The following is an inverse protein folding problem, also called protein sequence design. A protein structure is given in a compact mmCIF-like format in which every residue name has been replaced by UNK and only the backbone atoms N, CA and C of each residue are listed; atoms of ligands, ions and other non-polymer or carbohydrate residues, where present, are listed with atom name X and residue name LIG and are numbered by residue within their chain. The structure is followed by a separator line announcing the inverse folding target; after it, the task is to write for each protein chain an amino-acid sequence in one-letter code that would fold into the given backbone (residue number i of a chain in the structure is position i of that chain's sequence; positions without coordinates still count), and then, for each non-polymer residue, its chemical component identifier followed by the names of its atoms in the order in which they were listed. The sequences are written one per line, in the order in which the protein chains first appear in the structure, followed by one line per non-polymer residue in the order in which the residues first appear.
data_IF_251495946568
#
_entry.id   IF_251495946568
#
_cell.length_a   1.000
_cell.length_b   1.000
_cell.length_c   1.000
_cell.angle_alpha   90.00
_cell.angle_beta   90.00
_cell.angle_gamma   90.00
#
_symmetry.space_group_name_H-M   'P 1'
#
loop_
_entity.id
_entity.type
_entity.pdbx_description
1 polymer ?
#
# COMPACT_ATOMS: atom_id res chain seq x y z
N UNK A 1 12.12 5.30 -22.97
CA UNK A 1 12.16 5.10 -24.73
C UNK A 1 10.46 4.31 -24.88
N UNK A 2 9.26 5.34 -25.12
CA UNK A 2 8.51 4.72 -26.01
C UNK A 2 8.55 4.64 -27.15
N UNK A 3 7.96 3.19 -28.15
CA UNK A 3 7.75 2.90 -29.13
C UNK A 3 6.46 3.66 -29.91
N UNK A 4 6.76 4.45 -30.40
CA UNK A 4 5.36 5.40 -30.55
C UNK A 4 5.09 5.80 -32.45
N UNK A 5 4.01 4.18 -33.15
CA UNK A 5 4.34 3.97 -34.61
C UNK A 5 4.04 5.81 -34.92
N UNK A 6 5.02 6.05 -36.08
CA UNK A 6 4.68 7.56 -36.56
C UNK A 6 3.58 7.63 -37.34
N UNK A 7 2.68 6.20 -37.79
CA UNK A 7 1.71 6.61 -39.17
C UNK A 7 0.68 5.92 -38.40
N UNK A 8 -0.53 6.88 -38.94
CA UNK A 8 -2.01 6.47 -38.56
C UNK A 8 -2.21 5.03 -38.94
N UNK A 9 -2.64 4.46 -38.13
CA UNK A 9 -3.15 3.10 -38.37
C UNK A 9 -4.59 2.78 -38.63
N UNK A 10 -5.18 3.08 -39.74
CA UNK A 10 -6.69 3.31 -39.69
C UNK A 10 -6.77 4.31 -38.94
N UNK A 11 -8.37 4.53 -38.34
CA UNK A 11 -8.62 5.51 -37.40
C UNK A 11 -8.15 6.25 -35.74
N UNK A 12 -6.91 5.43 -35.70
CA UNK A 12 -6.40 5.63 -34.19
C UNK A 12 -5.00 6.80 -34.97
N UNK A 13 -4.62 7.53 -34.32
CA UNK A 13 -3.69 8.73 -34.66
C UNK A 13 -2.91 8.60 -32.98
N UNK A 14 -1.59 8.28 -32.99
CA UNK A 14 -0.92 8.51 -31.97
C UNK A 14 -0.66 9.73 -31.36
N UNK A 15 -1.22 10.59 -31.93
CA UNK A 15 -0.58 12.30 -31.65
C UNK A 15 -2.14 12.55 -30.67
N UNK A 16 -2.95 12.20 -30.56
CA UNK A 16 -4.32 12.08 -29.41
C UNK A 16 -4.14 10.88 -28.72
N UNK A 17 -2.95 9.79 -28.20
CA UNK A 17 -2.80 8.80 -27.59
C UNK A 17 -2.19 9.63 -25.92
N UNK A 18 -3.55 9.57 -25.05
CA UNK A 18 -3.15 10.07 -23.71
C UNK A 18 -2.89 8.78 -22.33
N UNK A 19 -1.25 8.81 -21.82
CA UNK A 19 -1.61 7.86 -20.87
C UNK A 19 -2.04 8.49 -19.43
N UNK A 20 -3.10 7.72 -18.80
CA UNK A 20 -4.15 8.27 -17.85
C UNK A 20 -3.61 7.73 -16.30
N UNK A 21 -2.06 8.03 -16.04
CA UNK A 21 -2.05 7.62 -14.58
C UNK A 21 -1.00 9.02 -13.87
N UNK A 22 -1.54 9.32 -12.53
CA UNK A 22 -0.96 10.17 -11.61
C UNK A 22 -0.34 9.82 -10.90
N UNK A 23 0.98 10.37 -10.60
CA UNK A 23 2.31 10.38 -9.78
C UNK A 23 2.58 11.75 -9.71
N UNK A 24 2.67 11.69 -8.20
CA UNK A 24 3.24 12.57 -7.52
C UNK A 24 4.38 12.37 -6.19
N UNK A 25 5.01 13.08 -5.71
CA UNK A 25 5.74 13.11 -4.60
C UNK A 25 6.33 14.55 -3.80
N UNK A 26 6.19 14.45 -2.59
CA UNK A 26 6.50 15.62 -1.65
C UNK A 26 7.43 14.64 -0.58
N UNK A 27 8.60 15.56 -0.28
CA UNK A 27 9.69 15.80 0.57
C UNK A 27 10.21 16.97 1.24
N UNK A 28 10.12 16.82 2.52
CA UNK A 28 11.06 17.49 3.26
C UNK A 28 12.27 17.71 3.37
N UNK A 29 12.85 19.01 2.44
CA UNK A 29 14.48 18.83 2.50
C UNK A 29 14.94 19.19 3.54
N UNK A 30 14.77 19.37 4.37
CA UNK A 30 15.06 19.32 5.71
C UNK A 30 15.50 17.63 6.50
N UNK A 31 15.11 16.95 5.89
CA UNK A 31 14.96 15.26 6.14
C UNK A 31 14.10 15.15 7.21
N UNK A 32 13.51 15.88 8.10
CA UNK A 32 12.45 16.41 9.41
C UNK A 32 11.20 15.28 9.18
N UNK A 33 10.99 14.33 9.68
CA UNK A 33 9.85 13.36 9.64
C UNK A 33 8.42 14.13 10.09
N UNK A 34 7.67 14.83 9.32
CA UNK A 34 6.39 15.58 9.47
C UNK A 34 5.13 14.40 9.20
N UNK A 35 3.79 14.90 10.15
CA UNK A 35 2.52 14.46 9.55
C UNK A 35 2.14 15.03 8.31
N UNK A 36 2.61 16.27 8.08
CA UNK A 36 2.64 17.44 7.13
C UNK A 36 2.35 16.84 5.50
N UNK A 37 3.55 16.56 5.75
CA UNK A 37 4.57 15.61 4.61
C UNK A 37 3.37 14.56 3.91
N UNK A 38 3.03 13.42 4.83
CA UNK A 38 1.73 12.74 4.14
C UNK A 38 0.19 13.52 4.03
N UNK A 39 0.08 14.47 4.85
CA UNK A 39 -1.01 15.20 3.95
C UNK A 39 -1.23 16.24 3.04
N UNK A 40 -0.31 16.63 2.84
CA UNK A 40 0.56 16.82 1.17
C UNK A 40 0.34 16.10 0.15
N UNK A 41 0.89 14.95 0.79
CA UNK A 41 0.94 13.29 -0.03
C UNK A 41 -0.80 12.95 -0.78
N UNK A 42 -1.88 13.02 0.40
CA UNK A 42 -3.12 12.65 0.16
C UNK A 42 -3.99 13.98 -0.65
N UNK A 43 -3.16 15.42 -0.01
CA UNK A 43 -3.73 16.59 -1.04
C UNK A 43 -3.45 16.00 -2.48
N UNK A 44 -1.89 15.63 -3.01
CA UNK A 44 -1.40 15.88 -4.45
C UNK A 44 -2.47 14.39 -4.82
N UNK A 45 -2.45 13.56 -3.58
CA UNK A 45 -3.35 12.21 -4.60
C UNK A 45 -5.51 12.69 -4.85
N UNK A 46 -5.71 13.37 -3.80
CA UNK A 46 -6.94 13.61 -4.55
C UNK A 46 -6.95 14.77 -5.36
N UNK A 47 -5.90 15.75 -6.17
CA UNK A 47 -5.85 16.29 -6.86
C UNK A 47 -5.57 15.56 -8.26
N UNK A 48 -5.08 14.15 -8.14
CA UNK A 48 -4.92 13.39 -9.50
C UNK A 48 -6.42 12.73 -9.77
N UNK A 49 -7.27 13.25 -9.11
CA UNK A 49 -8.79 12.02 -9.46
C UNK A 49 -9.24 12.35 -10.88
N UNK A 50 -9.01 13.65 -11.49
CA UNK A 50 -8.83 13.58 -12.99
C UNK A 50 -8.20 12.54 -13.95
N UNK A 51 -7.26 12.27 -12.97
CA UNK A 51 -6.59 11.31 -13.98
C UNK A 51 -6.69 9.52 -13.15
N UNK A 52 -7.29 9.50 -12.95
CA UNK A 52 -7.78 8.10 -12.78
C UNK A 52 -9.24 7.79 -13.45
N UNK A 53 -8.87 6.63 -13.75
CA UNK A 53 -9.54 5.47 -14.73
C UNK A 53 -10.65 5.19 -13.21
N UNK A 54 -12.26 5.30 -13.52
CA UNK A 54 -12.99 5.57 -12.76
C UNK A 54 -13.86 4.29 -13.37
N UNK A 55 -14.67 3.63 -12.48
CA UNK A 55 -15.25 2.19 -12.93
C UNK A 55 -16.18 2.71 -13.95
N UNK A 56 -17.26 1.41 -14.20
CA UNK A 56 -18.62 1.99 -14.15
C UNK A 56 -19.23 2.22 -13.19
N UNK A 57 -18.65 1.94 -11.92
CA UNK A 57 -19.44 3.06 -10.46
C UNK A 57 -18.43 4.48 -10.15
N UNK A 58 -18.75 5.21 -9.56
CA UNK A 58 -18.48 6.35 -8.93
C UNK A 58 -17.85 6.34 -8.20
N UNK A 59 -17.96 5.13 -7.27
CA UNK A 59 -17.08 4.84 -6.17
C UNK A 59 -16.01 3.68 -6.49
N UNK A 60 -15.70 3.07 -7.85
CA UNK A 60 -14.70 2.07 -7.88
C UNK A 60 -13.80 2.70 -8.92
N UNK A 61 -12.43 2.61 -8.43
CA UNK A 61 -11.47 3.24 -9.45
C UNK A 61 -10.44 2.08 -9.41
N UNK A 62 -9.75 2.29 -10.19
CA UNK A 62 -8.47 1.06 -10.85
C UNK A 62 -7.88 1.00 -9.09
N UNK A 63 -7.38 2.30 -8.49
CA UNK A 63 -6.46 1.83 -7.32
C UNK A 63 -5.76 3.47 -7.08
N UNK A 64 -5.65 3.62 -5.92
CA UNK A 64 -4.58 4.60 -5.22
C UNK A 64 -3.88 3.97 -4.13
N UNK A 65 -2.56 4.82 -3.88
CA UNK A 65 -1.65 4.84 -2.80
C UNK A 65 -1.07 5.75 -2.40
N UNK A 66 -0.52 5.51 -1.21
CA UNK A 66 0.98 6.42 -0.40
C UNK A 66 2.15 6.03 -0.12
N UNK A 67 3.08 5.60 -0.50
CA UNK A 67 3.85 4.97 -0.18
C UNK A 67 4.73 5.93 1.25
N UNK A 68 5.26 5.75 2.12
CA UNK A 68 5.86 7.12 3.46
C UNK A 68 7.20 6.12 4.11
N UNK A 69 7.35 6.86 4.11
CA UNK A 69 8.32 6.29 5.20
C UNK A 69 7.91 5.60 6.54
N UNK A 70 9.13 4.14 6.88
CA UNK A 70 8.25 4.02 8.30
C UNK A 70 7.86 5.08 9.33
N UNK A 71 6.86 5.04 9.96
CA UNK A 71 6.89 6.36 11.30
C UNK A 71 7.07 5.48 12.55
N UNK A 72 8.48 5.18 12.71
CA UNK A 72 9.29 4.81 14.29
C UNK A 72 8.17 5.10 15.30
N UNK A 73 7.80 6.45 15.86
CA UNK A 73 7.16 6.78 16.59
C UNK A 73 5.98 5.98 16.86
N UNK A 74 5.07 5.99 15.72
CA UNK A 74 3.62 4.86 15.89
C UNK A 74 4.64 3.19 16.27
N UNK A 75 5.24 3.23 15.14
CA UNK A 75 6.00 1.40 15.65
C UNK A 75 6.30 1.12 16.73
N UNK A 76 7.06 1.95 17.54
CA UNK A 76 7.41 1.99 18.96
C UNK A 76 6.24 1.80 19.86
N UNK A 77 5.24 2.45 20.30
CA UNK A 77 3.66 2.43 20.68
C UNK A 77 3.32 1.00 20.69
N UNK A 78 3.37 0.59 19.18
CA UNK A 78 2.80 -0.79 18.94
C UNK A 78 3.48 -1.93 19.33
N UNK A 79 4.82 -1.52 19.61
CA UNK A 79 5.93 -3.04 19.38
C UNK A 79 5.44 -2.73 21.35
N UNK A 80 5.66 -1.96 22.14
CA UNK A 80 5.83 -1.90 23.85
C UNK A 80 4.04 -2.97 23.82
N UNK A 81 2.79 -2.25 22.66
CA UNK A 81 1.56 -2.74 23.45
C UNK A 81 1.74 -4.43 23.21
N UNK A 82 2.25 -4.62 21.84
CA UNK A 82 2.25 -6.39 21.67
C UNK A 82 3.34 -7.29 22.24
N UNK A 83 4.45 -6.97 22.45
CA UNK A 83 5.46 -7.61 22.85
C UNK A 83 5.91 -7.31 24.33
N UNK A 84 5.95 -6.05 25.07
CA UNK A 84 6.09 -5.74 26.06
C UNK A 84 7.75 -4.96 25.74
N UNK A 85 7.62 -3.60 26.76
CA UNK A 85 8.77 -3.17 27.33
C UNK A 85 10.03 -3.59 26.03
N UNK A 86 10.23 -3.24 24.40
CA UNK A 86 11.18 -3.63 23.30
C UNK A 86 11.97 -1.98 23.22
N UNK A 87 12.82 -2.79 23.15
CA UNK A 87 14.25 -1.31 22.29
C UNK A 87 14.05 -1.68 21.03
N UNK A 88 12.75 -0.73 20.48
CA UNK A 88 12.79 -0.82 19.30
C UNK A 88 13.77 0.63 18.59
N UNK A 89 14.50 0.18 17.58
CA UNK A 89 15.62 1.25 17.46
C UNK A 89 15.31 0.95 16.11
N UNK A 90 15.22 2.70 15.33
CA UNK A 90 15.31 3.08 14.51
C UNK A 90 16.44 2.53 12.78
N UNK A 91 15.85 1.63 12.04
CA UNK A 91 16.54 0.81 10.98
C UNK A 91 16.96 -0.82 11.78
N UNK A 92 16.72 -0.61 13.33
CA UNK A 92 16.41 -2.36 13.48
C UNK A 92 15.30 -3.27 13.58
N UNK A 93 14.42 -3.01 12.43
CA UNK A 93 13.29 -3.41 12.48
C UNK A 93 12.61 -3.14 10.98
N UNK A 94 11.72 -3.88 10.31
CA UNK A 94 10.89 -3.37 9.03
C UNK A 94 9.33 -4.28 9.06
N UNK A 95 8.73 -3.43 8.53
CA UNK A 95 7.15 -3.37 8.83
C UNK A 95 6.84 -3.83 7.16
N UNK A 96 6.19 -5.19 6.64
CA UNK A 96 5.32 -5.27 5.60
C UNK A 96 3.78 -4.91 5.67
N UNK A 97 3.73 -4.71 4.26
CA UNK A 97 2.03 -4.93 4.32
C UNK A 97 1.82 -5.67 3.31
N UNK A 98 1.09 -7.25 3.42
CA UNK A 98 0.71 -8.30 3.11
C UNK A 98 -1.09 -8.45 2.57
N UNK A 99 -1.42 -8.90 1.68
CA UNK A 99 -2.64 -8.96 1.25
C UNK A 99 -2.71 -10.78 1.10
N UNK A 100 -3.50 -11.34 1.83
CA UNK A 100 -4.03 -12.69 2.17
C UNK A 100 -5.17 -13.15 0.96
N UNK A 101 -5.54 -14.15 1.02
CA UNK A 101 -6.32 -14.95 0.26
C UNK A 101 -7.63 -14.97 1.48
N UNK A 102 -9.15 -14.82 0.98
CA UNK A 102 -10.39 -15.17 1.91
C UNK A 102 -10.75 -16.08 2.32
N UNK A 103 -10.52 -16.89 1.57
CA UNK A 103 -10.52 -18.22 1.85
C UNK A 103 -9.40 -18.96 3.19
N UNK A 104 -10.41 -19.25 4.08
CA UNK A 104 -9.50 -19.36 5.59
C UNK A 104 -8.37 -20.61 4.98
N UNK A 105 -8.54 -21.71 4.33
CA UNK A 105 -7.53 -22.45 4.44
C UNK A 105 -6.19 -22.24 3.32
N UNK A 106 -6.86 -21.71 2.64
CA UNK A 106 -5.62 -20.79 1.60
C UNK A 106 -4.63 -19.93 2.82
N UNK A 107 -5.49 -19.16 3.40
CA UNK A 107 -5.06 -17.72 4.40
C UNK A 107 -4.00 -18.52 5.13
N UNK A 108 -4.40 -19.59 5.90
CA UNK A 108 -3.76 -20.41 6.57
C UNK A 108 -2.13 -20.79 5.91
N UNK A 109 -2.35 -21.54 4.89
CA UNK A 109 -1.01 -21.90 4.28
C UNK A 109 -0.40 -21.06 3.79
N UNK A 110 -0.62 -19.71 3.21
CA UNK A 110 -0.02 -18.46 3.06
C UNK A 110 1.11 -17.94 4.36
N UNK A 111 0.08 -17.85 5.81
CA UNK A 111 0.88 -17.37 6.47
C UNK A 111 1.66 -18.46 7.11
N UNK A 112 1.74 -20.03 7.29
CA UNK A 112 2.41 -20.72 7.45
C UNK A 112 3.94 -21.01 6.45
N UNK A 113 3.52 -20.75 5.37
CA UNK A 113 4.66 -20.63 4.31
C UNK A 113 5.93 -19.37 4.57
N UNK A 114 5.02 -18.21 4.60
CA UNK A 114 5.61 -16.83 5.05
C UNK A 114 6.18 -17.32 6.74
N UNK A 115 5.87 -17.38 7.34
CA UNK A 115 6.36 -17.88 8.87
C UNK A 115 7.64 -18.39 8.81
N UNK A 116 7.48 -19.54 7.59
CA UNK A 116 8.72 -20.85 7.45
C UNK A 116 9.99 -19.91 6.66
N UNK A 117 9.39 -19.01 6.23
CA UNK A 117 10.51 -18.52 5.11
C UNK A 117 11.33 -17.09 6.66
N UNK A 118 10.18 -16.98 7.25
CA UNK A 118 11.08 -15.82 8.35
C UNK A 118 11.62 -16.04 9.05
N UNK A 119 11.36 -17.49 9.25
CA UNK A 119 12.57 -18.13 10.63
C UNK A 119 13.61 -18.63 10.09
N UNK A 120 13.49 -19.41 8.87
CA UNK A 120 14.83 -19.36 8.23
C UNK A 120 15.93 -18.53 7.55
N UNK A 121 15.38 -17.12 8.16
CA UNK A 121 16.21 -15.64 7.73
C UNK A 121 16.49 -15.32 9.22
N UNK A 122 15.96 -15.90 10.05
CA UNK A 122 16.28 -15.60 11.55
C UNK A 122 15.71 -14.07 12.17
N UNK A 123 14.81 -13.61 11.51
CA UNK A 123 13.71 -12.78 12.25
C UNK A 123 13.03 -12.89 13.31
N UNK A 124 13.02 -12.49 14.31
CA UNK A 124 12.93 -13.10 15.39
C UNK A 124 11.49 -12.60 16.11
N UNK A 125 10.71 -11.79 16.07
CA UNK A 125 9.43 -11.37 16.29
C UNK A 125 8.69 -10.92 14.75
N UNK A 126 7.40 -11.61 14.78
CA UNK A 126 6.62 -11.85 13.88
C UNK A 126 5.26 -11.66 14.23
N UNK A 127 4.49 -10.49 13.85
CA UNK A 127 3.03 -10.54 14.41
C UNK A 127 2.69 -9.65 13.09
N UNK A 128 1.28 -10.94 12.83
CA UNK A 128 0.26 -10.13 11.55
C UNK A 128 -1.07 -9.60 12.35
N UNK A 129 -1.31 -8.42 11.59
CA UNK A 129 -2.36 -7.40 12.66
C UNK A 129 -3.30 -7.33 11.26
N UNK A 130 -4.67 -7.59 11.40
CA UNK A 130 -5.45 -6.60 10.51
C UNK A 130 -5.73 -5.14 10.89
N UNK A 131 -5.01 -4.49 9.92
CA UNK A 131 -5.66 -3.10 10.11
C UNK A 131 -6.62 -2.31 10.12
N UNK A 132 -6.86 -1.31 11.32
CA UNK A 132 -8.48 -0.74 11.23
C UNK A 132 -8.52 -0.56 9.77
N UNK A 133 -9.23 -1.26 9.43
CA UNK A 133 -9.85 -0.89 7.79
C UNK A 133 -11.53 -0.62 8.19
N UNK A 134 -11.98 1.03 7.73
CA UNK A 134 -13.14 1.41 7.86
C UNK A 134 -14.12 0.90 6.72
N UNK A 135 -14.55 -0.28 6.00
CA UNK A 135 -14.62 -0.96 4.82
C UNK A 135 -16.00 0.32 4.48
N UNK A 136 -16.43 1.27 5.15
CA UNK A 136 -17.66 1.65 5.35
C UNK A 136 -17.26 3.13 3.92
N UNK A 137 -17.17 2.53 2.89
CA UNK A 137 -17.35 3.55 1.25
C UNK A 137 -17.03 2.29 0.25
N UNK A 138 -16.43 1.56 0.20
CA UNK A 138 -16.39 0.51 -0.82
C UNK A 138 -17.65 0.00 -1.33
N UNK A 139 -17.46 -0.14 -2.53
CA UNK A 139 -19.03 -0.82 -3.18
C UNK A 139 -18.71 -2.43 -3.72
N UNK A 140 -19.47 -3.23 -3.92
CA UNK A 140 -19.80 -4.94 -4.13
C UNK A 140 -18.60 -5.00 -4.92
N UNK A 141 -18.06 -4.40 -5.97
CA UNK A 141 -17.25 -4.81 -7.31
C UNK A 141 -15.94 -4.94 -6.58
N UNK A 142 -15.12 -3.73 -5.86
CA UNK A 142 -14.16 -3.57 -5.07
C UNK A 142 -14.23 -4.27 -3.72
N UNK A 143 -15.13 -4.48 -3.04
CA UNK A 143 -15.34 -5.55 -1.63
C UNK A 143 -15.17 -6.79 -2.23
N UNK A 144 -15.82 -7.30 -3.72
CA UNK A 144 -15.87 -8.81 -3.92
C UNK A 144 -14.21 -9.06 -4.36
N UNK A 145 -13.62 -8.25 -5.60
CA UNK A 145 -12.08 -8.12 -5.70
C UNK A 145 -11.17 -8.00 -4.51
N UNK A 146 -11.21 -6.82 -3.49
CA UNK A 146 -10.78 -6.73 -2.58
C UNK A 146 -10.50 -7.67 -1.90
N UNK A 147 -9.08 -8.30 -0.97
CA UNK A 147 -8.80 -9.63 -0.42
C UNK A 147 -9.30 -8.54 0.79
N UNK A 148 -9.71 -9.30 1.67
CA UNK A 148 -10.36 -8.84 3.56
C UNK A 148 -9.66 -8.65 4.05
N UNK A 149 -8.15 -8.78 3.73
CA UNK A 149 -7.46 -9.47 5.37
C UNK A 149 -5.79 -8.72 4.33
N UNK A 150 -5.69 -7.64 4.36
CA UNK A 150 -4.85 -6.66 4.75
C UNK A 150 -3.90 -7.29 6.00
N UNK A 151 -2.78 -7.47 5.91
CA UNK A 151 -2.21 -7.79 7.50
C UNK A 151 -1.14 -7.15 7.42
N UNK A 152 -1.03 -6.04 8.46
CA UNK A 152 0.56 -5.91 8.77
C UNK A 152 1.18 -7.08 9.49
N UNK A 153 2.53 -7.28 8.52
CA UNK A 153 3.28 -8.09 9.25
C UNK A 153 4.52 -7.26 9.89
N UNK A 154 4.63 -7.20 11.61
CA UNK A 154 5.46 -6.08 11.69
C UNK A 154 6.78 -7.39 11.52
N UNK A 155 8.10 -7.35 11.39
CA UNK A 155 8.99 -7.57 11.21
C UNK A 155 10.16 -7.41 12.13
N UNK A 156 10.94 -7.46 13.36
CA UNK A 156 12.10 -7.46 14.28
C UNK A 156 12.68 -8.54 14.05
#
# INVERSE_FOLDING_TARGET
MTFKPKKRVGLYDAEFERESCGVGFVANIKGIESREVVKDALTILCNMDHRGARGSEPNTGDGAGILTGISHSFFKVIAEELFGNTSLEVGGYAVGNIFLPKNKKEQRACKKHLEKNLQKRKLNCFRMEKPSNKSKGLRPRAFSNGSDAYHRANLY
#
